data_IF_299596700827
#
_entry.id   IF_299596700827
#
_cell.length_a   1.000
_cell.length_b   1.000
_cell.length_c   1.000
_cell.angle_alpha   90.00
_cell.angle_beta   90.00
_cell.angle_gamma   90.00
#
_symmetry.space_group_name_H-M   'P 1'
#
loop_
_entity.id
_entity.type
_entity.pdbx_description
1 polymer ?
#
# COMPACT_ATOMS: atom_id res chain seq x y z
N UNK A 1 48.68 -5.23 16.18
CA UNK A 1 47.88 -4.23 15.53
C UNK A 1 48.59 -3.43 14.11
N UNK A 2 47.95 -3.32 13.40
CA UNK A 2 48.61 -2.94 12.28
C UNK A 2 48.87 -1.26 12.21
N UNK A 3 49.54 -0.50 11.84
CA UNK A 3 49.70 0.49 11.84
C UNK A 3 48.83 1.53 11.12
N UNK A 4 48.01 1.00 10.24
CA UNK A 4 46.75 1.30 9.34
C UNK A 4 45.47 1.60 10.17
N UNK A 5 45.53 0.38 11.26
CA UNK A 5 43.97 0.18 11.52
C UNK A 5 43.58 1.30 12.25
N UNK A 6 44.34 2.42 13.14
CA UNK A 6 43.81 3.29 14.02
C UNK A 6 43.64 4.95 12.87
N UNK A 7 44.47 4.71 11.87
CA UNK A 7 43.69 5.65 10.92
C UNK A 7 42.58 5.58 10.16
N UNK A 8 42.53 4.72 9.67
CA UNK A 8 40.89 4.08 8.84
C UNK A 8 39.90 3.95 10.01
N UNK A 9 40.06 3.71 11.10
CA UNK A 9 39.08 4.08 12.37
C UNK A 9 38.48 5.56 12.50
N UNK A 10 39.90 6.26 12.24
CA UNK A 10 39.44 7.82 12.65
C UNK A 10 39.25 8.43 11.00
N UNK A 11 39.72 8.14 10.04
CA UNK A 11 38.50 8.13 8.87
C UNK A 11 36.88 8.00 9.11
N UNK A 12 36.91 6.39 9.54
CA UNK A 12 35.53 6.33 9.57
C UNK A 12 34.54 6.87 10.57
N UNK A 13 35.22 7.50 11.76
CA UNK A 13 34.85 8.04 12.59
C UNK A 13 33.92 9.60 12.02
N UNK A 14 35.22 10.45 11.15
CA UNK A 14 34.88 11.62 10.92
C UNK A 14 33.68 11.82 9.43
N UNK A 15 33.44 10.39 8.91
CA UNK A 15 32.33 10.40 8.31
C UNK A 15 31.20 9.79 8.32
N UNK A 16 30.96 9.79 10.05
CA UNK A 16 30.02 9.55 10.38
C UNK A 16 29.54 8.04 10.35
N UNK A 17 30.23 6.84 9.93
CA UNK A 17 30.12 5.85 9.14
C UNK A 17 30.35 4.17 10.24
N UNK A 18 29.37 4.61 11.23
CA UNK A 18 29.06 3.81 12.26
C UNK A 18 29.18 2.06 12.34
N UNK A 19 28.44 1.44 11.51
CA UNK A 19 28.55 0.52 11.01
C UNK A 19 29.57 0.18 10.94
N UNK A 20 30.06 0.74 9.31
CA UNK A 20 31.70 -0.08 8.72
C UNK A 20 32.42 0.13 9.95
N UNK A 21 32.62 1.18 10.73
CA UNK A 21 33.43 1.54 12.02
C UNK A 21 33.71 0.54 12.84
N UNK A 22 32.68 -0.41 13.24
CA UNK A 22 32.07 -1.28 13.83
C UNK A 22 32.77 -2.94 13.05
N UNK A 23 32.20 -2.87 11.55
CA UNK A 23 32.46 -4.23 11.04
C UNK A 23 33.65 -4.74 10.68
N UNK A 24 34.09 -3.44 9.83
CA UNK A 24 35.30 -3.56 9.05
C UNK A 24 36.63 -4.81 9.10
N UNK A 25 37.00 -4.41 10.49
CA UNK A 25 37.84 -5.29 10.55
C UNK A 25 37.51 -6.75 10.27
N UNK A 26 36.13 -7.37 11.11
CA UNK A 26 35.89 -8.74 10.45
C UNK A 26 35.20 -8.85 8.85
N UNK A 27 35.37 -8.01 8.35
CA UNK A 27 34.77 -8.04 6.84
C UNK A 27 35.88 -7.76 6.21
N UNK A 28 37.57 -7.17 6.37
CA UNK A 28 38.76 -7.12 5.88
C UNK A 28 39.43 -8.96 6.11
N UNK A 29 38.80 -9.49 7.72
CA UNK A 29 39.17 -11.01 7.65
C UNK A 29 38.66 -12.06 6.47
N UNK A 30 37.55 -11.45 6.64
CA UNK A 30 36.42 -12.61 5.81
C UNK A 30 36.90 -12.40 4.36
N UNK A 31 37.25 -11.50 3.76
CA UNK A 31 37.40 -10.85 2.25
C UNK A 31 38.56 -11.28 1.82
N UNK A 32 39.33 -11.64 3.02
CA UNK A 32 41.18 -12.51 2.74
C UNK A 32 40.83 -14.25 2.54
N UNK A 33 39.40 -14.18 3.69
CA UNK A 33 39.57 -15.95 3.64
C UNK A 33 38.91 -16.30 2.34
N UNK A 34 38.04 -15.50 1.95
CA UNK A 34 36.85 -15.80 0.78
C UNK A 34 37.34 -15.14 -0.53
N UNK A 35 38.89 -14.80 0.00
CA UNK A 35 39.47 -13.95 -1.84
C UNK A 35 38.62 -12.73 -2.02
N UNK A 36 37.86 -12.36 -1.60
CA UNK A 36 37.21 -11.09 -2.70
C UNK A 36 37.72 -10.02 -3.01
N UNK A 37 37.16 -9.73 -4.14
CA UNK A 37 37.72 -8.20 -5.03
C UNK A 37 38.04 -7.08 -4.20
N UNK A 38 38.61 -6.15 -4.27
CA UNK A 38 38.54 -4.87 -3.84
C UNK A 38 36.98 -4.09 -3.80
N UNK A 39 36.64 -4.05 -5.02
CA UNK A 39 35.03 -3.75 -5.02
C UNK A 39 34.38 -4.16 -4.43
N UNK A 40 34.15 -5.59 -4.56
CA UNK A 40 32.78 -6.11 -3.84
C UNK A 40 32.99 -5.90 -2.26
N UNK A 41 34.40 -5.79 -1.45
CA UNK A 41 34.41 -5.23 -0.53
C UNK A 41 33.89 -4.39 0.11
N UNK A 42 34.29 -3.62 -1.12
CA UNK A 42 33.81 -2.13 -0.52
C UNK A 42 32.35 -1.39 -0.98
N UNK A 43 31.76 -2.40 -1.72
CA UNK A 43 30.17 -2.68 -2.06
C UNK A 43 29.38 -2.62 -1.40
N UNK A 44 30.23 -4.11 -0.51
CA UNK A 44 29.52 -4.69 0.86
C UNK A 44 29.37 -3.87 2.14
N UNK A 45 30.59 -3.57 2.62
CA UNK A 45 30.86 -2.54 3.76
C UNK A 45 30.10 -1.55 3.41
N UNK A 46 30.24 -0.85 2.33
CA UNK A 46 29.23 0.34 2.33
C UNK A 46 27.58 -0.06 2.33
N UNK A 47 27.14 -0.91 1.79
CA UNK A 47 25.64 -1.66 2.08
C UNK A 47 25.23 -1.91 3.70
N UNK A 48 26.33 -2.31 4.45
CA UNK A 48 25.79 -3.06 5.53
C UNK A 48 25.93 -1.18 5.80
N UNK A 49 26.54 -0.30 6.22
CA UNK A 49 26.22 1.19 6.79
C UNK A 49 24.82 1.71 6.02
N UNK A 50 24.56 1.36 4.65
CA UNK A 50 23.16 2.32 4.09
C UNK A 50 21.99 1.13 4.89
N UNK A 51 22.54 0.09 5.10
CA UNK A 51 21.31 -0.77 5.86
C UNK A 51 21.08 -0.53 7.63
N UNK A 52 22.29 -0.30 7.66
CA UNK A 52 22.21 -0.04 9.28
C UNK A 52 21.35 1.48 8.91
N UNK A 53 22.01 2.25 8.66
CA UNK A 53 21.34 3.79 8.56
C UNK A 53 19.62 3.77 8.32
N UNK A 54 19.41 2.85 7.59
CA UNK A 54 18.42 2.67 7.02
C UNK A 54 17.35 2.08 8.22
N UNK A 55 17.46 1.23 8.78
CA UNK A 55 16.98 0.24 9.31
C UNK A 55 17.00 1.37 11.17
N UNK A 56 17.91 2.20 11.55
CA UNK A 56 17.80 3.05 12.05
C UNK A 56 17.00 4.03 11.93
N UNK A 57 17.10 4.55 11.42
CA UNK A 57 15.75 5.71 10.40
C UNK A 57 14.57 5.07 10.62
N UNK A 58 14.13 3.61 10.07
CA UNK A 58 12.73 3.69 10.47
C UNK A 58 12.32 3.27 11.65
N UNK A 59 13.60 2.81 12.59
CA UNK A 59 13.08 2.50 13.93
C UNK A 59 13.01 3.70 14.64
N UNK A 60 13.79 4.56 14.43
CA UNK A 60 13.35 6.27 14.91
C UNK A 60 11.74 6.33 14.14
N UNK A 61 11.83 6.50 13.17
CA UNK A 61 10.16 7.28 12.46
C UNK A 61 9.04 6.82 13.28
N UNK A 62 9.25 5.00 12.92
CA UNK A 62 8.40 4.27 13.78
C UNK A 62 7.92 4.40 14.72
N UNK A 63 8.35 4.58 15.78
CA UNK A 63 8.40 4.91 17.49
C UNK A 63 8.38 6.81 16.94
N UNK A 64 8.59 7.70 16.38
CA UNK A 64 7.80 9.01 16.39
C UNK A 64 6.48 8.93 15.94
N UNK A 65 6.25 8.13 14.99
CA UNK A 65 5.04 8.18 14.59
C UNK A 65 3.77 7.88 15.57
N UNK A 66 3.99 6.94 16.70
CA UNK A 66 3.21 6.66 17.72
C UNK A 66 2.17 5.79 17.22
N UNK A 67 2.33 4.96 16.26
CA UNK A 67 1.74 3.41 15.84
C UNK A 67 0.79 2.96 17.17
N UNK A 68 -0.20 2.95 17.34
CA UNK A 68 -0.89 1.61 18.52
C UNK A 68 -0.08 0.19 18.55
N UNK A 69 -0.15 -0.51 17.40
CA UNK A 69 0.29 -1.21 17.12
C UNK A 69 1.56 -1.31 15.38
N UNK A 70 1.85 -2.36 15.20
CA UNK A 70 2.53 -2.50 13.57
C UNK A 70 1.77 -3.27 13.10
N UNK A 71 1.51 -2.92 11.97
CA UNK A 71 1.24 -3.68 10.96
C UNK A 71 1.42 -3.44 9.44
N UNK A 72 1.66 -4.47 8.35
CA UNK A 72 1.81 -3.74 7.56
C UNK A 72 0.49 -4.71 6.40
N UNK A 73 0.88 -3.99 5.24
CA UNK A 73 -0.13 -4.46 4.24
C UNK A 73 -0.42 -6.14 3.74
N UNK A 74 0.85 -6.68 4.26
CA UNK A 74 1.07 -8.04 3.89
C UNK A 74 0.24 -9.15 5.10
N UNK A 75 0.22 -8.60 6.20
CA UNK A 75 -0.58 -8.93 7.49
C UNK A 75 -2.15 -8.64 6.56
N UNK A 76 -2.71 -7.88 5.57
CA UNK A 76 -4.05 -7.77 5.62
C UNK A 76 -4.62 -8.66 5.04
N UNK A 77 -5.56 -9.47 5.31
CA UNK A 77 -6.27 -10.27 4.40
C UNK A 77 -7.62 -9.91 3.80
N UNK A 78 -7.20 -9.84 2.43
CA UNK A 78 -8.20 -9.30 1.09
C UNK A 78 -9.58 -10.34 0.83
N UNK A 79 -8.89 -11.58 1.41
CA UNK A 79 -10.14 -12.61 0.97
C UNK A 79 -11.60 -11.86 1.64
N UNK A 80 -11.51 -11.36 2.91
CA UNK A 80 -12.58 -11.28 3.72
C UNK A 80 -13.43 -9.63 3.35
N UNK A 81 -12.90 -8.89 2.59
CA UNK A 81 -13.33 -7.73 2.34
C UNK A 81 -13.98 -7.88 0.74
N UNK A 82 -14.71 -7.81 0.35
CA UNK A 82 -15.51 -7.28 -0.87
C UNK A 82 -15.11 -6.54 -1.37
N UNK A 83 -14.92 -5.03 -1.13
CA UNK A 83 -15.03 -3.96 -1.50
C UNK A 83 -13.40 -2.99 -1.62
N UNK A 84 -12.95 -3.55 -0.89
CA UNK A 84 -11.39 -3.03 -1.85
C UNK A 84 -10.53 -4.47 -1.89
N UNK A 85 -10.50 -3.23 -3.45
CA UNK A 85 -9.38 -3.97 -4.18
C UNK A 85 -8.29 -3.55 -4.19
N UNK A 86 -7.02 -4.51 -4.35
CA UNK A 86 -5.72 -4.43 -4.00
C UNK A 86 -5.12 -3.23 -5.17
N UNK A 87 -5.51 -3.14 -6.30
CA UNK A 87 -5.63 -2.02 -7.00
C UNK A 87 -6.11 -0.36 -6.60
N UNK A 88 -6.93 -0.75 -5.63
CA UNK A 88 -7.22 1.61 -5.05
C UNK A 88 -6.41 1.51 -3.91
N UNK A 89 -5.67 0.56 -3.16
CA UNK A 89 -5.02 0.49 -2.31
C UNK A 89 -3.09 1.06 -2.61
N UNK A 90 -3.40 0.10 -4.42
CA UNK A 90 -1.16 0.70 -5.18
C UNK A 90 -1.32 1.88 -4.74
N UNK A 91 -2.88 2.95 -5.02
CA UNK A 91 -2.19 4.10 -5.16
C UNK A 91 -2.09 4.87 -4.14
N UNK A 92 -2.71 4.75 -2.80
CA UNK A 92 -2.07 4.82 -1.31
C UNK A 92 -0.84 4.38 -1.18
N UNK A 93 -0.28 3.47 -1.48
CA UNK A 93 1.04 2.83 -0.60
C UNK A 93 2.17 3.24 -1.74
N UNK A 94 1.46 3.86 -2.62
CA UNK A 94 2.96 4.82 -3.92
C UNK A 94 3.44 5.98 -2.72
N UNK A 95 4.51 5.98 -3.14
CA UNK A 95 5.39 7.61 -2.65
C UNK A 95 4.41 8.81 -2.94
N UNK A 96 3.67 8.77 -4.54
CA UNK A 96 2.98 9.53 -4.68
C UNK A 96 1.58 9.99 -4.32
N UNK A 97 0.83 8.83 -3.05
CA UNK A 97 0.27 9.47 -2.04
C UNK A 97 0.39 11.20 -1.09
N UNK A 98 2.00 10.60 -0.54
CA UNK A 98 2.23 11.79 0.07
C UNK A 98 2.92 12.83 -0.55
N UNK A 99 3.62 12.55 -1.41
CA UNK A 99 4.26 14.13 -2.96
C UNK A 99 3.11 14.43 -3.29
N UNK A 100 1.96 14.13 -3.61
CA UNK A 100 0.90 14.71 -4.37
C UNK A 100 -0.11 15.56 -2.83
N UNK A 101 -0.02 15.48 -2.08
CA UNK A 101 -0.67 15.66 -0.70
C UNK A 101 -2.28 15.18 -0.95
N UNK A 102 -2.27 13.92 -1.15
CA UNK A 102 -3.66 12.96 -1.32
C UNK A 102 -3.88 12.75 -0.07
N UNK A 103 -5.34 12.59 0.12
CA UNK A 103 -5.75 11.92 1.19
C UNK A 103 -7.09 10.69 1.18
N UNK A 104 -7.13 10.36 2.17
CA UNK A 104 -7.81 8.96 2.52
C UNK A 104 -9.22 8.86 3.40
N UNK A 105 -10.22 8.50 3.23
CA UNK A 105 -11.34 8.30 4.76
C UNK A 105 -11.67 7.08 4.03
N UNK A 106 -11.34 6.06 5.37
CA UNK A 106 -11.51 4.90 5.44
C UNK A 106 -12.53 4.61 6.44
N UNK A 107 -13.90 4.34 6.05
CA UNK A 107 -15.36 4.10 6.50
C UNK A 107 -15.64 2.95 6.15
N UNK A 108 -16.19 2.18 7.52
CA UNK A 108 -17.39 1.14 7.81
C UNK A 108 -17.20 0.46 9.54
N UNK A 109 -17.85 -0.72 9.35
CA UNK A 109 -18.89 -0.63 10.81
C UNK A 109 -17.24 -1.09 11.52
N UNK A 110 -17.22 -1.11 12.67
CA UNK A 110 -16.19 -1.79 13.75
C UNK A 110 -15.64 -3.18 13.61
N UNK A 111 -14.30 -3.24 13.98
CA UNK A 111 -14.07 -4.75 13.78
C UNK A 111 -13.47 -4.96 12.18
N UNK A 112 -13.76 -3.97 11.08
CA UNK A 112 -13.06 -4.27 9.76
C UNK A 112 -11.97 -3.96 9.29
N UNK A 113 -10.91 -3.89 10.02
CA UNK A 113 -9.31 -3.26 9.61
C UNK A 113 -9.23 -1.77 9.09
N UNK A 114 -10.42 -0.93 9.31
CA UNK A 114 -10.24 0.57 9.11
C UNK A 114 -8.19 0.75 9.26
N UNK A 115 -8.08 0.86 11.01
CA UNK A 115 -7.02 1.16 11.74
C UNK A 115 -5.55 0.32 11.17
N UNK A 116 -5.97 -0.92 11.03
CA UNK A 116 -4.64 -1.73 10.77
C UNK A 116 -4.18 -1.21 8.85
N UNK A 117 -5.34 -0.79 8.42
CA UNK A 117 -4.82 -0.07 7.05
C UNK A 117 -4.28 1.45 6.86
N UNK A 118 -4.91 1.94 8.23
CA UNK A 118 -4.54 3.29 8.06
C UNK A 118 -2.94 2.98 8.74
N UNK A 119 -2.61 2.41 9.26
CA UNK A 119 -1.17 1.93 10.06
C UNK A 119 -0.19 1.60 9.26
N UNK A 120 -1.18 0.30 8.48
CA UNK A 120 0.00 0.02 6.98
C UNK A 120 0.25 0.92 5.95
N UNK A 121 -0.42 1.79 5.72
CA UNK A 121 -0.29 2.89 4.53
C UNK A 121 0.85 3.95 5.20
N UNK A 122 0.97 4.18 6.70
CA UNK A 122 1.57 5.28 7.37
C UNK A 122 2.98 4.44 7.01
N UNK A 123 2.94 3.35 7.72
CA UNK A 123 4.39 2.66 7.97
C UNK A 123 4.45 2.33 6.77
N UNK A 124 3.93 1.84 5.20
CA UNK A 124 4.83 2.22 4.52
C UNK A 124 5.64 3.57 3.63
N UNK A 125 4.67 4.75 3.46
CA UNK A 125 5.13 5.97 3.86
C UNK A 125 6.35 5.82 4.67
N UNK A 126 6.34 5.92 6.14
CA UNK A 126 7.68 6.01 6.28
C UNK A 126 9.13 4.89 5.84
N UNK A 127 8.74 3.86 5.00
CA UNK A 127 9.39 3.16 4.36
C UNK A 127 10.10 3.74 3.19
N UNK A 128 9.18 4.64 2.61
CA UNK A 128 9.01 5.75 1.11
C UNK A 128 9.99 6.74 1.60
N UNK A 129 10.46 6.82 2.63
CA UNK A 129 11.40 7.93 3.37
C UNK A 129 10.76 9.50 3.75
N UNK A 130 9.29 8.71 3.91
CA UNK A 130 8.06 10.27 4.95
C UNK A 130 8.85 10.31 6.17
N UNK A 131 8.24 11.31 6.88
CA UNK A 131 7.55 11.39 8.18
C UNK A 131 5.93 10.35 8.40
N UNK A 132 5.52 10.36 9.77
CA UNK A 132 4.21 9.93 9.89
C UNK A 132 3.97 10.55 11.30
N UNK A 133 2.46 10.78 11.52
CA UNK A 133 2.04 10.65 12.61
C UNK A 133 0.61 10.21 12.86
N UNK A 134 0.52 9.07 13.65
CA UNK A 134 -0.83 8.32 14.33
C UNK A 134 -1.35 8.91 15.56
N UNK A 135 -2.79 9.80 15.29
CA UNK A 135 -3.83 10.03 16.41
C UNK A 135 -4.59 9.88 16.66
N UNK A 136 -5.53 9.87 17.64
CA UNK A 136 -6.81 9.71 17.58
C UNK A 136 -7.79 11.26 17.26
N UNK A 137 -8.31 11.19 16.78
CA UNK A 137 -8.90 12.34 17.02
C UNK A 137 -9.66 13.06 17.87
N UNK A 138 -10.27 12.35 19.42
CA UNK A 138 -10.01 12.78 20.57
C UNK A 138 -8.64 13.01 20.85
N UNK A 139 -7.68 12.88 21.50
CA UNK A 139 -6.21 13.23 21.64
C UNK A 139 -5.67 14.27 21.12
N UNK A 140 -6.01 14.34 19.70
CA UNK A 140 -5.67 15.42 18.46
C UNK A 140 -6.69 17.11 19.19
N UNK A 141 -7.77 16.75 19.38
CA UNK A 141 -8.87 17.99 19.71
C UNK A 141 -8.60 18.16 20.90
N UNK A 142 -8.33 17.44 22.18
CA UNK A 142 -8.12 17.68 23.20
C UNK A 142 -6.59 18.69 23.51
N UNK A 143 -5.86 17.97 22.90
CA UNK A 143 -4.41 18.89 23.18
C UNK A 143 -4.67 20.20 22.45
N UNK A 144 -5.15 20.15 21.39
CA UNK A 144 -5.32 21.63 20.60
C UNK A 144 -6.28 22.54 21.52
N UNK A 145 -7.44 22.21 21.99
CA UNK A 145 -8.25 22.55 23.04
C UNK A 145 -7.72 23.31 24.15
N UNK A 146 -6.64 22.12 24.45
CA UNK A 146 -5.72 22.57 25.99
C UNK A 146 -4.95 23.82 25.84
N UNK A 147 -4.00 23.62 24.25
CA UNK A 147 -3.70 24.39 24.32
C UNK A 147 -4.10 25.71 23.88
N UNK A 148 -4.88 26.13 23.27
CA UNK A 148 -6.09 27.39 22.76
C UNK A 148 -6.49 28.10 24.35
N UNK A 149 -6.89 26.88 25.45
CA UNK A 149 -7.06 27.90 26.78
C UNK A 149 -6.16 28.42 27.35
N UNK A 150 -4.84 27.95 26.50
CA UNK A 150 -3.46 28.26 27.27
C UNK A 150 -2.87 29.68 26.12
N UNK A 151 -3.52 29.91 25.21
CA UNK A 151 -2.66 30.51 24.39
C UNK A 151 -1.73 29.96 23.68
N UNK A 152 -1.22 29.40 23.05
CA UNK A 152 -0.01 28.19 22.63
C UNK A 152 -0.53 27.80 21.37
N UNK A 153 -1.78 27.52 20.78
CA UNK A 153 -2.30 26.97 19.82
C UNK A 153 -1.41 26.66 18.61
N UNK A 154 -0.62 27.50 18.15
CA UNK A 154 0.13 28.08 16.99
C UNK A 154 1.18 27.03 17.09
N UNK A 155 1.82 26.96 18.65
CA UNK A 155 3.14 25.95 18.54
C UNK A 155 2.20 24.17 18.44
N UNK A 156 1.52 24.38 19.60
CA UNK A 156 0.04 22.52 19.19
C UNK A 156 0.05 22.06 17.83
N UNK A 157 -0.43 23.34 17.17
CA UNK A 157 -0.63 22.65 15.62
C UNK A 157 0.63 22.45 14.68
N UNK A 158 1.53 23.07 14.85
CA UNK A 158 2.95 22.53 14.50
C UNK A 158 3.14 20.98 14.09
N UNK A 159 2.93 20.47 15.40
CA UNK A 159 3.02 18.75 15.47
C UNK A 159 2.06 18.05 14.99
N UNK A 160 0.79 18.61 14.67
CA UNK A 160 -0.14 18.26 13.31
C UNK A 160 0.02 18.75 12.30
N UNK A 161 0.28 19.29 11.82
CA UNK A 161 1.08 20.02 10.21
C UNK A 161 2.09 19.82 9.81
N UNK A 162 3.29 19.50 10.77
CA UNK A 162 4.51 19.58 10.03
C UNK A 162 4.76 17.60 9.57
N UNK A 163 3.96 16.72 9.92
CA UNK A 163 4.28 15.56 9.30
C UNK A 163 3.74 15.19 8.13
N UNK A 164 4.63 14.73 7.30
CA UNK A 164 4.30 14.58 6.05
C UNK A 164 2.84 14.06 5.72
N UNK A 165 2.60 12.55 6.84
CA UNK A 165 1.59 12.07 6.70
C UNK A 165 0.64 12.04 7.78
N UNK A 166 -0.55 12.58 8.41
CA UNK A 166 -1.14 11.95 9.46
C UNK A 166 -2.27 11.59 9.05
N UNK A 167 -2.62 10.57 10.37
CA UNK A 167 -3.36 9.69 10.88
C UNK A 167 -4.52 10.07 11.70
N UNK A 168 -5.19 10.16 10.95
CA UNK A 168 -6.42 10.70 12.58
C UNK A 168 -7.90 9.39 12.32
N UNK A 169 -7.57 8.85 13.80
CA UNK A 169 -8.12 7.82 14.10
C UNK A 169 -9.57 8.01 14.69
N UNK A 170 -10.88 7.43 14.42
CA UNK A 170 -11.44 6.88 15.03
C UNK A 170 -12.42 8.89 15.68
N UNK A 171 -12.66 9.40 14.36
CA UNK A 171 -13.43 10.62 14.12
C UNK A 171 -14.62 10.70 14.39
N UNK A 172 -15.53 9.02 14.65
CA UNK A 172 -16.66 9.07 15.17
C UNK A 172 -16.88 9.16 16.62
N UNK A 173 -15.98 9.04 17.27
CA UNK A 173 -16.33 9.10 18.76
C UNK A 173 -15.86 10.40 19.70
N UNK A 174 -16.20 11.30 19.54
CA UNK A 174 -15.66 12.79 20.07
C UNK A 174 -16.70 12.64 21.23
N UNK A 175 -15.23 13.21 22.14
CA UNK A 175 -16.57 13.66 23.38
C UNK A 175 -17.25 15.35 23.03
N UNK A 176 -17.82 15.66 23.80
CA UNK A 176 -18.41 16.83 23.59
C UNK A 176 -18.06 18.22 24.63
N UNK A 177 -17.37 18.51 22.65
CA UNK A 177 -16.42 20.06 23.03
C UNK A 177 -17.13 20.82 22.13
N UNK A 178 -17.57 21.86 22.16
CA UNK A 178 -17.79 22.82 21.21
C UNK A 178 -16.91 23.42 20.06
N UNK A 179 -15.67 23.06 20.42
CA UNK A 179 -14.64 23.56 19.72
C UNK A 179 -13.96 22.22 18.66
N UNK A 180 -14.44 21.32 19.21
CA UNK A 180 -13.84 20.16 17.55
C UNK A 180 -14.22 20.13 17.00
N UNK A 181 -14.70 20.95 16.44
CA UNK A 181 -15.05 21.50 14.67
C UNK A 181 -13.81 22.22 14.32
N UNK A 182 -13.78 23.11 15.32
CA UNK A 182 -12.64 24.32 15.10
C UNK A 182 -11.33 23.98 15.08
N UNK A 183 -10.76 23.32 15.92
CA UNK A 183 -9.53 22.47 16.32
C UNK A 183 -8.98 21.94 15.21
N UNK A 184 -10.33 20.81 14.88
CA UNK A 184 -10.04 19.74 13.65
C UNK A 184 -9.93 20.34 12.14
N UNK A 185 -11.06 21.99 11.98
CA UNK A 185 -10.59 22.56 11.14
C UNK A 185 -9.43 23.25 10.86
N UNK A 186 -9.03 23.82 11.94
CA UNK A 186 -7.62 24.23 11.84
C UNK A 186 -6.36 23.66 11.18
N UNK A 187 -6.12 22.23 11.85
CA UNK A 187 -5.36 21.22 11.16
C UNK A 187 -5.67 20.73 9.73
N UNK A 188 -6.90 20.45 9.34
CA UNK A 188 -7.04 20.21 7.71
C UNK A 188 -6.87 21.46 7.37
N UNK A 189 -7.13 22.76 7.44
CA UNK A 189 -6.76 23.61 6.96
C UNK A 189 -5.42 23.84 6.35
N UNK A 190 -5.27 23.96 7.31
CA UNK A 190 -3.19 24.07 7.28
C UNK A 190 -2.69 23.41 6.19
N UNK A 191 -2.92 21.78 6.46
CA UNK A 191 -2.55 20.38 5.84
C UNK A 191 -2.79 20.73 4.34
N UNK A 192 -4.13 20.98 4.14
CA UNK A 192 -4.72 21.13 3.15
C UNK A 192 -4.06 22.22 1.95
N UNK A 193 -3.55 23.29 2.72
CA UNK A 193 -3.06 24.62 1.84
C UNK A 193 -1.57 24.27 1.67
N UNK A 194 -0.89 23.50 2.55
CA UNK A 194 0.43 22.84 2.29
C UNK A 194 0.82 21.61 1.93
N UNK A 195 -0.07 21.16 0.53
CA UNK A 195 -0.12 19.93 0.41
C UNK A 195 0.40 18.69 0.92
N UNK A 196 -0.26 18.64 2.26
CA UNK A 196 0.23 17.43 2.99
C UNK A 196 -1.02 16.42 3.25
N UNK A 197 -0.48 15.39 3.62
CA UNK A 197 -1.37 13.70 3.14
C UNK A 197 -2.07 13.24 4.45
N UNK A 198 -3.35 12.86 4.48
CA UNK A 198 -4.07 12.85 5.37
C UNK A 198 -5.16 11.60 5.57
N UNK A 199 -5.10 10.83 6.34
CA UNK A 199 -5.78 9.29 6.79
C UNK A 199 -6.60 9.64 7.81
N UNK A 200 -7.90 9.57 7.26
CA UNK A 200 -9.00 9.40 8.34
C UNK A 200 -9.90 8.04 8.66
N UNK A 201 -9.74 7.63 9.68
CA UNK A 201 -11.08 6.35 10.10
C UNK A 201 -11.86 6.86 10.57
N UNK A 202 -13.03 6.64 10.36
CA UNK A 202 -14.23 6.64 10.91
C UNK A 202 -15.16 5.48 10.70
N UNK A 203 -16.34 5.14 12.00
CA UNK A 203 -17.47 4.16 12.09
C UNK A 203 -18.84 5.05 11.73
N UNK A 204 -18.47 6.26 10.96
CA UNK A 204 -19.79 6.92 10.56
C UNK A 204 -19.93 7.05 9.41
N UNK A 205 -21.07 7.27 8.87
CA UNK A 205 -21.03 7.93 7.52
C UNK A 205 -20.85 9.44 7.48
N UNK A 206 -20.29 10.16 5.85
CA UNK A 206 -19.50 11.56 5.97
C UNK A 206 -21.02 12.48 6.46
N UNK A 207 -22.22 12.24 6.13
CA UNK A 207 -23.50 13.01 6.55
C UNK A 207 -23.27 13.50 7.96
N UNK A 208 -23.26 12.48 8.72
CA UNK A 208 -23.35 12.44 10.10
C UNK A 208 -22.26 13.18 11.04
N UNK A 209 -21.07 13.87 10.31
CA UNK A 209 -19.71 14.27 10.71
C UNK A 209 -20.09 15.57 11.28
N UNK A 210 -21.52 15.98 10.75
CA UNK A 210 -21.84 17.49 11.83
C UNK A 210 -22.26 17.42 12.57
N UNK A 211 -23.13 16.11 13.21
CA UNK A 211 -23.34 15.74 14.15
C UNK A 211 -22.58 15.10 15.71
N UNK A 212 -21.03 14.60 14.92
CA UNK A 212 -20.45 14.16 15.57
C UNK A 212 -19.25 15.61 15.97
N UNK A 213 -19.02 16.52 15.22
CA UNK A 213 -18.41 17.78 15.45
C UNK A 213 -19.21 18.66 15.98
N UNK A 214 -20.49 18.60 16.22
CA UNK A 214 -20.97 19.78 16.64
C UNK A 214 -21.40 20.95 16.00
N UNK A 215 -20.59 21.05 15.14
CA UNK A 215 -21.23 22.29 13.74
C UNK A 215 -21.05 21.59 12.60
N UNK A 216 -22.35 21.64 11.44
CA UNK A 216 -22.49 21.29 10.33
C UNK A 216 -21.66 21.74 9.03
N UNK A 217 -21.77 23.08 9.41
CA UNK A 217 -20.94 24.19 8.26
C UNK A 217 -19.50 23.83 7.65
N UNK A 218 -19.37 23.33 9.73
CA UNK A 218 -17.93 23.44 9.43
C UNK A 218 -17.07 21.62 9.19
N UNK A 219 -17.95 20.66 9.74
CA UNK A 219 -17.75 19.35 9.27
C UNK A 219 -17.97 19.22 7.63
N UNK A 220 -18.87 20.25 6.80
CA UNK A 220 -18.78 19.94 5.71
C UNK A 220 -17.40 20.44 4.96
N UNK A 221 -17.20 21.49 5.35
CA UNK A 221 -16.04 22.29 4.48
C UNK A 221 -14.52 21.58 5.28
N UNK A 222 -15.04 20.93 6.51
CA UNK A 222 -13.46 19.41 6.14
C UNK A 222 -13.62 18.68 5.45
N UNK A 223 -14.90 18.14 5.51
CA UNK A 223 -14.78 16.83 4.05
C UNK A 223 -14.48 17.56 3.03
N UNK A 224 -14.94 18.05 2.31
CA UNK A 224 -14.66 18.97 1.11
C UNK A 224 -13.53 19.52 0.90
N UNK A 225 -12.34 20.27 1.73
CA UNK A 225 -11.32 19.90 1.39
C UNK A 225 -10.36 18.52 1.21
N UNK A 226 -10.63 17.21 2.28
CA UNK A 226 -9.89 16.42 2.30
C UNK A 226 -10.89 15.77 1.10
N UNK A 227 -11.68 15.74 0.75
CA UNK A 227 -12.31 14.77 -0.37
C UNK A 227 -11.84 15.47 -1.57
N UNK A 228 -11.37 16.68 -1.69
CA UNK A 228 -11.09 17.41 -3.33
C UNK A 228 -9.36 17.07 -3.68
N UNK A 229 -8.74 15.93 -2.71
CA UNK A 229 -7.81 15.48 -3.34
C UNK A 229 -7.96 13.85 -2.57
N UNK A 230 -8.93 13.82 -2.07
CA UNK A 230 -9.01 12.73 -1.58
C UNK A 230 -9.87 11.41 -1.77
N UNK A 231 -9.83 10.00 -1.75
CA UNK A 231 -10.51 8.73 -1.78
C UNK A 231 -11.79 8.72 -0.42
N UNK A 232 -12.53 8.17 -0.81
CA UNK A 232 -13.48 7.67 0.26
C UNK A 232 -13.49 5.92 -0.14
N UNK A 233 -12.79 5.54 0.93
CA UNK A 233 -13.13 3.66 0.76
C UNK A 233 -13.79 3.68 1.91
N UNK A 234 -14.65 2.55 1.62
CA UNK A 234 -15.70 1.59 3.01
C UNK A 234 -15.71 0.08 2.53
N UNK A 235 -15.21 -0.02 3.77
CA UNK A 235 -15.30 -1.41 4.29
C UNK A 235 -16.20 -2.13 4.87
N UNK A 236 -16.45 -2.99 4.11
CA UNK A 236 -17.76 -4.24 4.22
C UNK A 236 -16.59 -5.52 4.89
N UNK A 237 -17.70 -6.52 4.87
CA UNK A 237 -17.47 -7.60 5.60
C UNK A 237 -17.48 -7.72 6.91
N UNK A 238 -17.33 -9.51 7.43
CA UNK A 238 -17.58 -9.52 8.96
C UNK A 238 -16.26 -8.90 9.92
N UNK A 239 -16.68 -9.13 11.45
CA UNK A 239 -15.71 -8.33 11.92
C UNK A 239 -13.99 -8.95 12.66
N UNK A 240 -13.20 -8.83 12.28
CA UNK A 240 -11.86 -9.54 12.49
C UNK A 240 -11.85 -9.94 14.07
N UNK A 241 -12.22 -8.91 14.38
CA UNK A 241 -12.01 -9.11 16.00
C UNK A 241 -13.30 -9.79 16.82
N UNK A 242 -13.96 -10.30 15.92
CA UNK A 242 -14.85 -11.33 16.32
C UNK A 242 -14.82 -12.37 15.55
N UNK A 243 -14.17 -12.81 14.96
CA UNK A 243 -13.57 -13.82 14.14
C UNK A 243 -13.88 -15.22 15.18
N UNK A 244 -13.41 -15.26 16.17
CA UNK A 244 -13.26 -16.33 16.89
C UNK A 244 -14.08 -17.10 17.68
N UNK A 245 -15.19 -16.11 17.52
CA UNK A 245 -16.42 -16.16 18.03
C UNK A 245 -17.93 -16.37 17.22
N UNK A 246 -17.45 -16.65 15.56
CA UNK A 246 -18.15 -16.97 14.76
C UNK A 246 -19.53 -16.48 14.84
N UNK A 247 -19.44 -14.96 15.04
CA UNK A 247 -21.18 -14.32 15.71
C UNK A 247 -21.68 -13.87 14.31
N UNK A 248 -20.69 -13.61 13.22
CA UNK A 248 -20.74 -13.32 11.96
C UNK A 248 -20.70 -13.96 10.73
N UNK A 249 -21.18 -15.02 11.19
CA UNK A 249 -21.26 -16.45 10.03
C UNK A 249 -22.75 -16.44 9.53
N UNK A 250 -22.77 -15.95 8.28
CA UNK A 250 -24.04 -15.84 7.78
C UNK A 250 -25.02 -17.34 7.72
N UNK A 251 -26.56 -16.87 8.62
CA UNK A 251 -27.16 -17.80 8.92
C UNK A 251 -28.07 -18.55 7.30
N UNK A 252 -28.07 -19.41 7.39
CA UNK A 252 -28.32 -20.33 6.20
C UNK A 252 -29.65 -19.59 5.36
N UNK A 253 -30.47 -19.03 6.38
CA UNK A 253 -31.40 -18.24 5.13
C UNK A 253 -30.59 -17.28 4.80
N UNK A 254 -29.77 -16.66 4.66
CA UNK A 254 -29.25 -15.31 3.74
C UNK A 254 -28.36 -15.86 2.79
N UNK A 255 -27.73 -16.81 2.95
CA UNK A 255 -27.60 -17.00 1.64
C UNK A 255 -28.24 -17.70 0.28
N UNK A 256 -29.52 -17.80 0.43
CA UNK A 256 -30.50 -17.96 -0.24
C UNK A 256 -31.22 -17.02 -1.14
N UNK A 257 -30.95 -15.55 -0.27
CA UNK A 257 -31.35 -14.30 -0.79
C UNK A 257 -30.26 -13.86 -2.57
N UNK A 258 -29.33 -14.53 -2.21
CA UNK A 258 -27.77 -13.99 -2.51
C UNK A 258 -28.02 -14.89 -4.27
N UNK A 259 -28.01 -13.88 -5.54
CA UNK A 259 -28.09 -14.52 -6.97
C UNK A 259 -27.03 -15.29 -6.68
N UNK A 260 -26.98 -16.34 -7.07
CA UNK A 260 -25.68 -17.32 -7.09
C UNK A 260 -24.85 -16.99 -8.33
N UNK A 261 -23.84 -17.05 -8.14
CA UNK A 261 -22.55 -16.17 -8.97
C UNK A 261 -22.12 -17.65 -8.87
N UNK A 262 -21.90 -17.93 -10.29
CA UNK A 262 -21.63 -19.19 -11.65
C UNK A 262 -20.26 -18.63 -11.24
N UNK A 263 -19.25 -19.01 -10.44
CA UNK A 263 -17.77 -19.16 -10.82
C UNK A 263 -17.65 -20.34 -11.55
N UNK A 264 -17.13 -20.04 -13.18
CA UNK A 264 -17.01 -20.73 -14.18
C UNK A 264 -15.50 -21.86 -14.10
N UNK A 265 -15.48 -22.22 -12.87
CA UNK A 265 -14.69 -23.31 -12.92
C UNK A 265 -14.85 -24.94 -12.55
N UNK A 266 -16.38 -25.10 -12.52
CA UNK A 266 -16.71 -26.23 -12.30
C UNK A 266 -16.91 -26.95 -13.84
N UNK A 267 -16.95 -28.22 -13.88
CA UNK A 267 -17.49 -28.95 -15.23
C UNK A 267 -18.91 -28.61 -14.63
N UNK A 268 -19.79 -29.11 -15.87
CA UNK A 268 -21.06 -29.43 -15.79
C UNK A 268 -21.29 -30.66 -15.71
N UNK A 269 -21.77 -31.06 -14.54
CA UNK A 269 -21.96 -32.80 -14.25
C UNK A 269 -23.53 -33.09 -15.00
N UNK A 270 -23.55 -32.83 -16.02
CA UNK A 270 -24.83 -33.93 -16.82
C UNK A 270 -25.31 -34.66 -16.04
N UNK A 271 -26.11 -35.11 -15.97
CA UNK A 271 -26.94 -36.38 -15.05
C UNK A 271 -26.72 -37.28 -16.31
N UNK A 272 -26.16 -38.50 -16.19
CA UNK A 272 -26.42 -39.42 -17.15
C UNK A 272 -28.18 -39.66 -17.84
N UNK A 273 -27.95 -40.20 -18.75
CA UNK A 273 -29.59 -40.07 -19.06
C UNK A 273 -30.60 -41.72 -18.53
N UNK A 274 -31.70 -41.62 -18.08
CA UNK A 274 -32.42 -42.37 -17.33
C UNK A 274 -32.28 -43.98 -18.68
N UNK A 275 -32.34 -45.25 -18.05
CA UNK A 275 -31.74 -46.02 -18.77
C UNK A 275 -33.84 -46.32 -18.87
N UNK A 276 -34.47 -46.79 -20.15
CA UNK A 276 -35.47 -47.49 -21.07
C UNK A 276 -36.37 -48.17 -20.11
N UNK A 277 -37.56 -48.11 -20.02
CA UNK A 277 -38.93 -48.86 -19.72
C UNK A 277 -39.48 -49.32 -21.27
N UNK A 278 -39.47 -50.41 -21.85
CA UNK A 278 -39.88 -50.35 -23.56
C UNK A 278 -41.37 -50.72 -23.34
N UNK A 279 -41.81 -49.93 -24.41
CA UNK A 279 -42.94 -50.75 -25.33
C UNK A 279 -42.83 -50.42 -26.75
N UNK A 280 -42.84 -51.93 -27.47
CA UNK A 280 -43.06 -51.74 -29.07
C UNK A 280 -44.32 -51.67 -29.82
N UNK A 281 -44.46 -51.99 -30.87
CA UNK A 281 -44.37 -50.69 -31.84
C UNK A 281 -45.11 -50.51 -32.91
N UNK A 282 -45.12 -49.51 -33.73
CA UNK A 282 -46.09 -49.28 -35.49
C UNK A 282 -45.30 -48.08 -35.68
N UNK A 283 -45.30 -47.48 -36.87
CA UNK A 283 -45.13 -48.28 -38.62
C UNK A 283 -44.23 -46.84 -39.26
N UNK A 284 -43.19 -47.34 -40.10
CA UNK A 284 -42.32 -46.97 -40.89
C UNK A 284 -43.51 -46.25 -42.30
N UNK A 285 -42.64 -45.09 -43.10
CA UNK A 285 -41.16 -44.90 -43.54
C UNK A 285 -41.61 -43.45 -44.34
N UNK A 286 -40.41 -42.77 -44.77
CA UNK A 286 -40.20 -41.99 -45.73
C UNK A 286 -39.90 -40.64 -46.16
N UNK A 287 -38.81 -39.78 -46.40
CA UNK A 287 -37.80 -39.94 -47.06
C UNK A 287 -37.25 -38.55 -47.64
N UNK A 288 -35.60 -39.04 -47.89
CA UNK A 288 -34.98 -38.01 -48.89
C UNK A 288 -34.51 -36.81 -48.61
N UNK A 289 -33.49 -35.74 -48.57
CA UNK A 289 -32.18 -35.92 -49.88
C UNK A 289 -31.18 -35.21 -49.57
N UNK A 290 -30.01 -34.96 -50.22
CA UNK A 290 -28.57 -34.88 -50.27
C UNK A 290 -28.35 -33.17 -50.51
N UNK A 291 -27.19 -32.59 -50.43
CA UNK A 291 -26.51 -31.93 -51.59
C UNK A 291 -25.36 -30.58 -50.66
N UNK A 292 -24.28 -31.15 -50.80
CA UNK A 292 -23.23 -30.76 -51.77
C UNK A 292 -22.92 -29.04 -51.56
N UNK A 293 -21.76 -28.47 -51.52
CA UNK A 293 -21.10 -27.14 -51.76
C UNK A 293 -20.40 -26.77 -50.89
N UNK A 294 -18.74 -27.11 -51.23
CA UNK A 294 -17.04 -26.72 -51.18
C UNK A 294 -16.66 -25.38 -51.41
N UNK A 295 -15.57 -25.12 -50.90
CA UNK A 295 -15.10 -23.35 -50.63
C UNK A 295 -14.39 -22.76 -51.37
N UNK A 296 -14.07 -21.34 -50.94
CA UNK A 296 -12.90 -20.98 -51.60
C UNK A 296 -12.21 -20.14 -51.09
N UNK A 297 -11.02 -20.58 -50.36
CA UNK A 297 -9.38 -19.84 -50.70
C UNK A 297 -9.38 -18.34 -50.12
N UNK A 298 -8.09 -18.41 -48.89
CA UNK A 298 -7.18 -17.77 -48.42
C UNK A 298 -6.87 -16.39 -49.46
N UNK A 299 -6.07 -15.22 -48.88
CA UNK A 299 -4.79 -14.77 -49.46
C UNK A 299 -4.19 -13.95 -48.35
N UNK A 300 -2.98 -13.74 -48.20
CA UNK A 300 -2.19 -13.26 -47.01
C UNK A 300 -1.61 -12.06 -48.03
N UNK A 301 -1.01 -10.97 -47.29
CA UNK A 301 -0.20 -10.08 -47.67
C UNK A 301 0.52 -9.73 -46.40
N UNK A 302 1.96 -9.60 -46.29
CA UNK A 302 2.67 -8.94 -45.64
C UNK A 302 3.63 -7.73 -46.47
N UNK A 303 3.89 -6.80 -45.55
CA UNK A 303 5.27 -5.98 -45.86
C UNK A 303 5.38 -4.69 -44.89
N UNK A 304 6.68 -4.81 -44.61
CA UNK A 304 7.36 -4.17 -43.64
C UNK A 304 7.14 -2.22 -43.62
N UNK A 305 7.55 -1.79 -42.68
CA UNK A 305 7.47 -0.30 -42.40
C UNK A 305 8.39 0.07 -41.33
N UNK A 306 9.39 0.87 -41.34
CA UNK A 306 10.31 1.38 -40.30
C UNK A 306 9.81 2.29 -39.75
N UNK A 307 10.46 2.65 -38.16
CA UNK A 307 10.41 3.53 -37.02
C UNK A 307 9.67 4.74 -37.41
N UNK A 308 9.87 5.61 -35.84
CA UNK A 308 10.65 6.10 -35.33
C UNK A 308 10.47 5.84 -33.66
N UNK A 309 11.60 6.60 -33.39
CA UNK A 309 12.09 6.43 -31.77
C UNK A 309 11.20 7.57 -31.01
N UNK A 310 10.83 7.69 -29.89
CA UNK A 310 10.33 8.33 -28.94
C UNK A 310 10.42 7.49 -27.77
N UNK A 311 11.71 8.08 -26.96
CA UNK A 311 11.84 7.69 -25.38
C UNK A 311 11.11 8.47 -24.91
N UNK A 312 10.24 8.49 -23.35
CA UNK A 312 10.15 8.92 -22.31
C UNK A 312 11.16 8.03 -21.04
N UNK A 313 12.10 8.37 -20.92
CA UNK A 313 12.73 8.39 -19.53
C UNK A 313 11.55 8.59 -18.34
N UNK A 314 11.07 6.95 -17.75
CA UNK A 314 10.79 6.88 -16.24
C UNK A 314 12.11 6.37 -15.60
N UNK A 315 13.08 7.82 -15.28
CA UNK A 315 14.07 7.65 -14.17
C UNK A 315 13.23 7.49 -12.81
N UNK A 316 13.15 6.36 -12.20
CA UNK A 316 13.03 6.16 -10.89
C UNK A 316 13.84 4.71 -10.76
N UNK A 317 15.13 4.45 -10.02
CA UNK A 317 15.64 3.93 -9.49
C UNK A 317 15.46 1.91 -9.74
N UNK A 318 15.64 1.72 -11.15
CA UNK A 318 15.97 -0.08 -11.30
C UNK A 318 17.34 -0.07 -10.67
N UNK A 319 18.60 0.77 -10.77
CA UNK A 319 19.90 0.26 -11.03
C UNK A 319 20.12 -0.42 -9.70
N UNK A 320 19.66 0.08 -8.58
CA UNK A 320 20.09 -0.50 -6.88
C UNK A 320 20.18 -1.52 -7.03
N UNK A 321 18.79 -1.98 -7.74
CA UNK A 321 17.76 -3.99 -6.73
C UNK A 321 19.05 -4.75 -8.05
N UNK A 322 19.03 -3.95 -9.18
CA UNK A 322 19.73 -4.90 -10.00
C UNK A 322 21.41 -4.81 -9.94
N UNK A 323 21.70 -4.05 -9.28
CA UNK A 323 23.13 -3.62 -9.01
C UNK A 323 23.46 -5.04 -7.53
N UNK A 324 22.45 -5.31 -6.79
CA UNK A 324 22.33 -6.06 -5.62
C UNK A 324 22.23 -7.38 -6.14
N UNK A 325 21.09 -7.95 -6.99
CA UNK A 325 20.59 -9.14 -7.04
C UNK A 325 21.95 -9.48 -8.23
N UNK A 326 23.05 -9.41 -9.03
CA UNK A 326 23.90 -9.46 -9.03
C UNK A 326 25.42 -10.13 -8.17
N UNK A 327 25.27 -9.32 -7.03
CA UNK A 327 26.16 -9.19 -6.15
C UNK A 327 25.42 -10.71 -5.30
N UNK A 328 24.11 -11.12 -5.75
CA UNK A 328 24.02 -12.34 -4.57
C UNK A 328 23.85 -13.22 -5.25
N UNK A 329 23.59 -13.05 -7.13
CA UNK A 329 23.82 -14.02 -7.84
C UNK A 329 24.96 -14.97 -8.05
N UNK A 330 26.16 -14.17 -8.02
CA UNK A 330 27.02 -14.19 -8.54
C UNK A 330 28.43 -14.98 -8.08
N UNK A 331 28.50 -14.57 -6.58
CA UNK A 331 29.68 -14.54 -5.79
C UNK A 331 29.47 -15.23 -4.27
N UNK A 332 30.46 -16.30 -3.73
CA UNK A 332 30.14 -16.85 -2.58
C UNK A 332 30.14 -16.03 -1.07
N UNK A 333 29.54 -14.64 -1.50
CA UNK A 333 29.22 -14.05 -0.47
C UNK A 333 27.95 -14.49 0.82
N UNK A 334 27.79 -14.74 1.35
CA UNK A 334 26.58 -14.24 2.45
C UNK A 334 26.86 -13.20 3.23
N UNK A 335 25.35 -12.67 2.58
CA UNK A 335 25.26 -10.84 3.51
C UNK A 335 24.48 -10.94 4.65
N UNK A 336 24.54 -10.36 5.20
CA UNK A 336 23.86 -10.02 6.73
C UNK A 336 22.48 -10.40 6.47
N UNK A 337 21.83 -10.78 7.48
CA UNK A 337 20.71 -10.61 7.35
C UNK A 337 19.88 -9.25 7.21
N UNK A 338 20.47 -8.12 8.29
CA UNK A 338 19.70 -7.27 7.82
C UNK A 338 20.00 -6.23 6.43
N UNK A 339 20.79 -7.14 5.60
CA UNK A 339 21.13 -6.76 4.24
C UNK A 339 20.32 -7.24 3.05
N UNK A 340 19.98 -8.23 3.74
CA UNK A 340 19.04 -9.00 2.92
C UNK A 340 17.74 -8.85 2.66
N UNK A 341 17.29 -8.82 4.39
CA UNK A 341 15.91 -7.65 4.85
C UNK A 341 15.54 -6.46 3.99
N UNK A 342 16.39 -5.11 4.26
CA UNK A 342 17.07 -4.51 3.01
C UNK A 342 16.49 -4.81 1.50
N UNK A 343 16.99 -5.57 0.94
CA UNK A 343 16.96 -5.37 -0.13
C UNK A 343 16.01 -6.75 -0.84
N UNK A 344 14.99 -7.34 -0.04
CA UNK A 344 13.89 -8.00 -0.04
C UNK A 344 13.12 -7.04 0.08
N UNK A 345 12.82 -5.84 0.60
CA UNK A 345 12.12 -4.81 0.97
C UNK A 345 12.20 -4.01 0.08
N UNK A 346 13.12 -3.72 -0.42
CA UNK A 346 13.55 -2.41 -1.50
C UNK A 346 13.30 -3.36 -3.13
N UNK A 347 13.36 -4.78 -2.96
CA UNK A 347 12.73 -5.51 -4.37
C UNK A 347 11.45 -5.57 -4.38
N UNK A 348 10.33 -5.70 -3.14
CA UNK A 348 9.37 -5.80 -3.17
C UNK A 348 8.39 -4.58 -3.54
N UNK A 349 9.38 -3.07 -3.09
CA UNK A 349 8.85 -1.66 -3.27
C UNK A 349 9.04 -1.61 -4.96
N UNK A 350 9.88 -2.03 -5.84
CA UNK A 350 10.20 -2.28 -6.98
C UNK A 350 9.09 -2.86 -7.96
N UNK A 351 8.73 -4.08 -7.68
CA UNK A 351 7.61 -4.59 -8.04
C UNK A 351 6.78 -4.65 -7.90
N UNK A 352 6.19 -3.74 -7.18
CA UNK A 352 5.36 -3.11 -6.83
C UNK A 352 4.85 -1.90 -7.52
N UNK A 353 5.97 -1.04 -7.92
CA UNK A 353 5.96 -0.10 -9.10
C UNK A 353 6.01 -0.38 -10.48
N UNK A 354 6.61 -1.52 -10.88
CA UNK A 354 7.14 -1.90 -12.45
C UNK A 354 5.75 -2.44 -12.72
N UNK A 355 4.94 -3.52 -11.71
CA UNK A 355 3.40 -4.11 -12.24
C UNK A 355 2.49 -2.99 -12.46
N UNK A 356 2.60 -1.91 -11.87
CA UNK A 356 1.28 -1.05 -12.52
C UNK A 356 1.74 -0.01 -13.80
N UNK A 357 2.75 0.17 -13.81
CA UNK A 357 3.12 0.83 -15.23
C UNK A 357 3.03 -0.10 -16.50
N UNK A 358 2.82 -1.37 -16.37
CA UNK A 358 2.82 -2.64 -17.36
C UNK A 358 1.16 -3.04 -17.63
N UNK A 359 0.22 -2.09 -16.80
CA UNK A 359 -1.04 -2.28 -17.05
C UNK A 359 -2.25 -1.31 -17.18
N UNK A 360 -1.61 0.00 -17.48
CA UNK A 360 -2.53 1.44 -17.77
C UNK A 360 -2.44 1.14 -19.40
N UNK A 361 -4.10 1.18 -20.11
CA UNK A 361 -3.89 1.28 -21.60
C UNK A 361 -4.13 2.85 -21.78
N UNK A 362 -3.50 3.23 -22.46
CA UNK A 362 -3.28 5.14 -22.73
C UNK A 362 -4.29 5.32 -23.34
N UNK A 363 -4.77 6.44 -22.63
CA UNK A 363 -6.43 6.71 -23.22
C UNK A 363 -6.16 8.60 -23.01
N UNK A 364 -4.99 9.04 -24.08
CA UNK A 364 -4.99 10.35 -24.35
C UNK A 364 -6.41 11.02 -24.61
N UNK A 365 -7.22 11.36 -24.42
CA UNK A 365 -8.06 12.55 -25.13
C UNK A 365 -7.92 13.72 -25.06
N UNK A 366 -7.35 14.61 -25.83
CA UNK A 366 -7.12 16.00 -26.16
C UNK A 366 -9.06 16.23 -25.95
N UNK A 367 -9.10 17.41 -25.05
CA UNK A 367 -9.64 18.42 -25.28
C UNK A 367 -9.26 19.99 -25.62
N UNK A 368 -9.44 20.04 -27.29
CA UNK A 368 -9.30 21.38 -27.19
C UNK A 368 -10.85 22.12 -26.97
N UNK A 369 -10.91 23.59 -26.50
CA UNK A 369 -11.55 24.68 -26.47
C UNK A 369 -11.81 25.02 -25.05
#
# INVERSE_FOLDING_TARGET
>A
MMPGDDKLDALLKRLHLASARRIWRQLVQRAEKEEWSYRDFLALLVAEEIAQRQQTRLGRLSRWASFPFLKTIDDFDFTYQSTVRLSLLGSALASDFVTEGRCLILTGKPGRGKTHLAVAIAYRAIQNGFDALFVTAAELIDDLSAAFREGRLAAALATYTHPALLVVDEVGYLTYGTDAANMLFHVVNDRHRRKRSMIFTTNKALNTWGLVLHDEDLAQAIIDRVLERGRLLTLDGPSMRTKHLGLDEPTPTEALLQPARISGIDRPEFPEPTTISRRSPASNPSNTTRSTGLPRNRTSFGLNGKSPRYGARCSVTLPEITAWLRLTASSRIRISWSVLHWASSAAASAIAVTRDCANTPSHSRCFHT
#
